data_IF_352579016049
#
_entry.id   IF_352579016049
#
_cell.length_a   1.000
_cell.length_b   1.000
_cell.length_c   1.000
_cell.angle_alpha   90.00
_cell.angle_beta   90.00
_cell.angle_gamma   90.00
#
_symmetry.space_group_name_H-M   'P 1'
#
loop_
_entity.id
_entity.type
_entity.pdbx_description
1 polymer ?
#
# COMPACT_ATOMS: atom_id res chain seq x y z
N UNK A 1 13.12 27.72 36.02
CA UNK A 1 12.23 28.54 35.39
C UNK A 1 11.95 27.90 34.51
N UNK A 2 11.31 26.63 33.96
CA UNK A 2 11.44 25.86 32.93
C UNK A 2 10.73 25.93 31.52
N UNK A 3 11.55 25.46 30.34
CA UNK A 3 10.82 25.42 29.16
C UNK A 3 9.97 26.03 28.66
N UNK A 4 10.50 26.44 27.40
CA UNK A 4 9.75 26.99 25.85
C UNK A 4 10.68 26.60 25.10
N UNK A 5 11.35 25.79 24.75
CA UNK A 5 11.55 24.97 23.34
C UNK A 5 10.35 24.16 23.02
N UNK A 6 10.05 25.05 22.20
CA UNK A 6 8.36 24.70 21.53
C UNK A 6 9.31 24.40 20.08
N UNK A 7 9.73 22.86 20.00
CA UNK A 7 10.39 22.05 18.92
C UNK A 7 9.27 22.20 18.01
N UNK A 8 9.48 22.78 16.90
CA UNK A 8 9.46 22.66 15.48
C UNK A 8 8.57 21.37 15.11
N UNK A 9 7.37 20.73 15.43
CA UNK A 9 7.31 19.17 15.20
C UNK A 9 6.66 20.16 13.68
N UNK A 10 7.32 19.54 12.57
CA UNK A 10 6.79 19.34 11.46
C UNK A 10 5.67 18.35 11.54
N UNK A 11 4.24 19.15 10.70
CA UNK A 11 3.04 18.46 10.73
C UNK A 11 3.42 16.99 10.15
N UNK A 12 3.85 16.17 10.59
CA UNK A 12 4.10 15.00 9.26
C UNK A 12 1.81 14.96 9.17
N UNK A 13 1.69 15.23 7.47
CA UNK A 13 0.81 14.98 6.97
C UNK A 13 0.46 13.61 7.07
N UNK A 14 -0.78 12.83 8.19
CA UNK A 14 -0.68 11.82 8.09
C UNK A 14 -1.09 10.64 7.14
N UNK A 15 -1.45 11.24 5.86
CA UNK A 15 -2.19 10.66 4.72
C UNK A 15 -1.10 9.83 4.20
N UNK A 16 -0.39 9.28 4.06
CA UNK A 16 0.37 8.69 2.98
C UNK A 16 0.75 7.14 4.27
N UNK A 17 1.21 7.07 5.16
CA UNK A 17 1.34 5.84 5.66
C UNK A 17 0.54 4.98 6.61
N UNK A 18 -0.85 5.45 6.29
CA UNK A 18 -2.14 4.98 7.70
C UNK A 18 -2.74 3.62 7.21
N UNK A 19 -2.37 3.45 5.40
CA UNK A 19 -2.85 2.29 5.37
C UNK A 19 -2.83 0.73 5.62
N UNK A 20 -1.22 0.77 5.62
CA UNK A 20 -0.68 -0.13 5.40
C UNK A 20 -0.58 -0.30 7.55
N UNK A 21 -0.91 0.33 8.08
CA UNK A 21 -0.80 0.31 9.57
C UNK A 21 -2.06 0.50 10.21
N UNK A 22 -2.81 0.74 9.67
CA UNK A 22 -4.50 1.07 10.53
C UNK A 22 -5.33 1.21 8.82
N UNK A 23 -5.49 -0.09 8.14
CA UNK A 23 -6.25 -0.37 7.34
C UNK A 23 -8.08 0.36 7.93
N UNK A 24 -8.66 0.33 6.43
CA UNK A 24 -10.47 0.65 6.81
C UNK A 24 -11.28 -0.09 6.49
N UNK A 25 -12.61 0.72 6.57
CA UNK A 25 -13.79 -0.75 6.26
C UNK A 25 -14.14 -0.94 5.19
N UNK A 26 -13.27 -0.21 3.92
CA UNK A 26 -14.03 -1.00 2.89
C UNK A 26 -13.41 -2.16 2.42
N UNK A 27 -14.26 -3.18 1.64
CA UNK A 27 -13.67 -4.64 0.93
C UNK A 27 -12.43 -4.70 0.54
N UNK A 28 -11.85 -5.59 1.50
CA UNK A 28 -10.41 -6.31 1.07
C UNK A 28 -10.01 -6.59 -0.54
N UNK A 29 -9.03 -5.67 -0.76
CA UNK A 29 -9.00 -6.02 -2.33
C UNK A 29 -8.05 -7.49 -2.53
N UNK A 30 -7.80 -8.01 -3.37
CA UNK A 30 -6.73 -9.04 -3.86
C UNK A 30 -5.10 -8.59 -4.52
N UNK A 31 -4.75 -9.66 -3.85
CA UNK A 31 -3.15 -9.55 -4.18
C UNK A 31 -2.86 -10.80 -4.88
N UNK A 32 -2.09 -11.04 -6.38
CA UNK A 32 -1.32 -11.81 -6.62
C UNK A 32 0.39 -11.34 -6.94
N UNK A 33 1.09 -12.29 -6.24
CA UNK A 33 2.53 -12.53 -6.47
C UNK A 33 2.69 -13.34 -7.55
N UNK A 34 3.93 -12.66 -8.99
CA UNK A 34 4.18 -13.55 -10.23
C UNK A 34 4.56 -14.73 -9.32
N UNK A 35 5.64 -14.72 -8.23
CA UNK A 35 6.36 -15.95 -7.16
C UNK A 35 6.41 -15.54 -6.04
N UNK A 36 6.57 -16.33 -5.26
CA UNK A 36 7.07 -16.39 -3.74
C UNK A 36 8.19 -16.50 -3.19
N UNK A 37 9.06 -16.46 -3.97
CA UNK A 37 10.63 -16.65 -4.12
C UNK A 37 11.25 -16.09 -5.52
N UNK A 38 12.56 -15.02 -4.70
CA UNK A 38 13.18 -14.39 -5.93
C UNK A 38 14.52 -14.20 -5.57
N UNK A 39 15.63 -14.46 -6.72
CA UNK A 39 16.83 -14.26 -6.31
C UNK A 39 17.35 -12.71 -6.34
N UNK A 40 18.48 -11.97 -5.94
CA UNK A 40 18.91 -10.37 -5.77
C UNK A 40 18.69 -10.36 -7.42
N UNK A 41 17.91 -8.87 -7.58
CA UNK A 41 18.45 -8.40 -9.25
C UNK A 41 17.10 -8.80 -9.64
N UNK A 42 16.30 -9.85 -9.16
CA UNK A 42 15.37 -10.25 -10.20
C UNK A 42 14.17 -8.82 -10.14
N UNK A 43 12.80 -9.31 -10.99
CA UNK A 43 11.96 -8.47 -10.70
C UNK A 43 10.25 -9.59 -10.38
N UNK A 44 10.21 -9.24 -9.42
CA UNK A 44 8.51 -10.14 -9.11
C UNK A 44 7.81 -8.64 -9.07
N UNK A 45 6.39 -9.16 -9.64
CA UNK A 45 5.29 -8.48 -10.23
C UNK A 45 4.39 -8.80 -9.23
N UNK A 46 3.81 -7.91 -8.54
CA UNK A 46 2.86 -7.70 -7.88
C UNK A 46 1.51 -7.27 -8.13
N UNK A 47 0.53 -7.83 -8.22
CA UNK A 47 -1.05 -7.18 -9.24
C UNK A 47 -1.79 -6.60 -7.85
N UNK A 48 -2.56 -5.98 -7.82
CA UNK A 48 -3.79 -5.60 -7.23
C UNK A 48 -5.35 -5.57 -7.96
N UNK A 49 -5.84 -6.27 -7.29
CA UNK A 49 -6.90 -6.16 -7.92
C UNK A 49 -8.13 -5.83 -7.02
N UNK A 50 -8.91 -4.56 -7.35
CA UNK A 50 -9.72 -3.52 -6.98
C UNK A 50 -11.16 -3.57 -6.93
N UNK A 51 -11.74 -4.27 -7.00
CA UNK A 51 -13.40 -4.36 -6.80
C UNK A 51 -14.04 -3.64 -6.25
N UNK A 52 -14.56 -2.45 -6.21
CA UNK A 52 -15.51 -1.57 -5.49
C UNK A 52 -16.56 -0.64 -6.86
N UNK A 53 -17.25 -0.79 -5.71
CA UNK A 53 -18.19 0.24 -6.17
C UNK A 53 -17.87 1.99 -6.40
N UNK A 54 -17.20 2.73 -6.30
CA UNK A 54 -16.70 3.88 -6.29
C UNK A 54 -15.40 3.10 -6.69
N UNK A 55 -14.39 4.35 -7.87
CA UNK A 55 -13.41 3.81 -8.48
C UNK A 55 -12.68 4.10 -7.24
N UNK A 56 -11.66 3.94 -7.07
CA UNK A 56 -10.11 3.78 -6.42
C UNK A 56 -9.49 5.01 -6.92
N UNK A 57 -9.43 5.71 -5.93
CA UNK A 57 -8.68 7.05 -6.62
C UNK A 57 -6.85 6.73 -5.98
N UNK A 58 -6.56 6.54 -4.80
CA UNK A 58 -4.98 5.97 -4.59
C UNK A 58 -4.78 4.06 -4.34
N UNK A 59 -4.19 3.44 -4.92
CA UNK A 59 -3.59 1.92 -4.43
C UNK A 59 -2.05 1.69 -4.08
N UNK A 60 -2.26 1.45 -3.23
CA UNK A 60 -0.83 1.25 -1.85
C UNK A 60 -0.18 -0.74 -2.20
N UNK A 61 0.85 -0.40 -1.91
CA UNK A 61 1.50 -2.09 -1.81
C UNK A 61 2.19 -1.14 -0.71
N UNK A 62 1.92 -2.67 0.20
CA UNK A 62 2.54 -2.48 1.54
C UNK A 62 3.33 -3.72 1.55
N UNK A 63 4.67 -3.95 2.55
CA UNK A 63 5.43 -4.75 2.63
C UNK A 63 5.93 -4.30 4.16
N UNK A 64 5.18 -5.71 4.91
CA UNK A 64 5.54 -6.03 6.48
C UNK A 64 4.81 -4.52 7.40
N UNK A 65 3.50 -3.96 6.44
CA UNK A 65 2.75 -2.87 7.29
C UNK A 65 3.66 -1.71 6.75
N UNK A 66 4.61 -1.58 5.97
CA UNK A 66 5.03 -0.35 5.23
C UNK A 66 4.47 0.13 3.73
N UNK A 67 4.22 0.99 3.60
CA UNK A 67 4.22 1.52 2.16
C UNK A 67 5.68 1.05 1.31
N UNK A 68 5.44 0.69 0.58
CA UNK A 68 6.44 0.24 -0.48
C UNK A 68 6.57 1.19 -2.06
N UNK A 69 5.07 1.54 -2.26
CA UNK A 69 4.60 1.71 -3.65
C UNK A 69 2.90 2.28 -3.59
N UNK A 70 2.81 3.07 -4.45
CA UNK A 70 1.48 3.63 -4.62
C UNK A 70 1.37 4.46 -6.12
N UNK A 71 -0.34 4.16 -6.41
CA UNK A 71 -0.50 4.67 -7.60
C UNK A 71 -1.71 5.37 -7.65
N UNK A 72 -1.98 6.10 -8.41
CA UNK A 72 -2.88 6.53 -8.91
C UNK A 72 -4.32 5.60 -9.27
N UNK A 73 -5.43 5.96 -8.42
CA UNK A 73 -6.27 4.85 -9.56
C UNK A 73 -7.17 5.87 -10.61
N UNK A 74 -7.84 4.86 -11.37
CA UNK A 74 -8.71 5.13 -12.54
C UNK A 74 -9.78 4.50 -12.43
N UNK A 75 -10.92 5.48 -12.78
CA UNK A 75 -12.16 4.94 -13.11
C UNK A 75 -12.41 3.64 -13.68
N UNK A 76 -11.45 3.05 -15.06
CA UNK A 76 -11.81 2.00 -15.57
C UNK A 76 -10.97 0.72 -15.60
N UNK A 77 -9.78 0.85 -14.46
CA UNK A 77 -8.96 0.43 -13.96
C UNK A 77 -9.18 -0.55 -13.03
N UNK A 78 -9.28 -2.15 -12.70
CA UNK A 78 -9.61 -2.92 -11.38
C UNK A 78 -8.21 -3.49 -11.18
N UNK A 79 -7.49 -3.85 -12.29
CA UNK A 79 -5.91 -4.29 -12.24
C UNK A 79 -4.74 -3.46 -11.67
N UNK A 80 -4.02 -3.48 -10.54
CA UNK A 80 -2.83 -2.27 -10.49
C UNK A 80 -1.78 -3.14 -10.78
N UNK A 81 -0.67 -2.58 -11.34
CA UNK A 81 0.71 -3.88 -11.38
C UNK A 81 1.70 -2.61 -11.18
N UNK A 82 2.73 -3.40 -9.99
CA UNK A 82 3.87 -3.06 -9.73
C UNK A 82 4.99 -4.08 -10.02
N UNK A 83 6.08 -3.31 -10.06
CA UNK A 83 7.03 -4.53 -10.59
C UNK A 83 8.43 -4.22 -9.45
N UNK A 84 8.46 -5.55 -8.44
CA UNK A 84 9.17 -5.28 -7.84
C UNK A 84 10.78 -5.72 -7.73
N UNK A 85 11.93 -5.10 -7.74
CA UNK A 85 13.01 -5.27 -8.54
C UNK A 85 14.22 -5.63 -6.81
N UNK A 86 14.10 -7.44 -6.99
CA UNK A 86 14.63 -7.58 -5.54
C UNK A 86 15.91 -7.48 -5.06
N UNK A 87 15.53 -6.72 -3.84
CA UNK A 87 17.03 -6.37 -2.81
C UNK A 87 17.19 -7.35 -2.01
N UNK A 88 18.33 -7.02 -1.03
CA UNK A 88 18.00 -8.10 0.35
C UNK A 88 17.46 -7.69 1.25
N UNK A 89 16.74 -6.31 1.31
CA UNK A 89 15.68 -6.38 1.97
C UNK A 89 14.70 -6.64 2.01
N UNK A 90 14.19 -7.36 0.63
CA UNK A 90 12.55 -8.06 -0.64
C UNK A 90 12.23 -8.79 0.43
N UNK A 91 12.85 -9.63 1.14
CA UNK A 91 11.75 -10.58 1.69
C UNK A 91 11.26 -10.24 2.96
N UNK A 92 9.45 -10.98 2.78
CA UNK A 92 9.05 -10.20 3.64
C UNK A 92 7.12 -10.49 3.01
N UNK A 93 6.09 -10.08 4.17
CA UNK A 93 4.97 -10.15 3.95
C UNK A 93 4.20 -8.86 3.03
N UNK A 94 4.05 -8.85 1.78
CA UNK A 94 3.25 -8.09 0.86
C UNK A 94 1.76 -8.25 1.07
N UNK A 95 1.43 -7.09 1.06
CA UNK A 95 -0.27 -6.65 1.08
C UNK A 95 -0.66 -6.03 0.21
N UNK A 96 -1.97 -5.33 -0.91
CA UNK A 96 -2.22 -4.26 -0.96
C UNK A 96 -3.30 -4.15 -0.17
N UNK A 97 -3.71 -2.31 -0.35
CA UNK A 97 -5.05 -1.50 0.04
C UNK A 97 -5.33 -0.45 -0.97
N UNK A 98 -6.51 0.06 -0.92
CA UNK A 98 -7.03 1.05 -1.67
C UNK A 98 -7.83 2.60 -0.86
N UNK A 99 -7.57 3.18 -1.54
CA UNK A 99 -8.31 5.04 -0.90
C UNK A 99 -9.62 5.15 -1.98
N UNK A 100 -10.66 5.25 -1.34
CA UNK A 100 -12.09 5.78 -2.07
C UNK A 100 -11.91 7.39 -1.50
N UNK A 101 -11.55 8.85 -2.76
CA UNK A 101 -12.11 9.87 -2.13
C UNK A 101 -13.93 10.32 -2.88
N UNK A 102 -14.24 10.61 -1.43
CA UNK A 102 -15.74 11.12 -2.08
C UNK A 102 -15.72 12.65 -2.47
N UNK A 103 -16.92 13.55 -2.77
CA UNK A 103 -16.88 14.46 -3.55
C UNK A 103 -16.42 15.68 -2.49
N UNK A 104 -16.35 15.61 -1.09
CA UNK A 104 -15.52 16.08 -0.05
C UNK A 104 -14.55 16.33 0.00
N UNK A 105 -13.86 15.14 -0.39
CA UNK A 105 -12.66 14.88 -0.51
C UNK A 105 -11.89 14.32 0.65
N UNK A 106 -13.12 13.76 1.54
CA UNK A 106 -12.90 12.80 2.67
C UNK A 106 -12.23 11.07 1.88
N UNK A 107 -10.76 10.58 2.57
CA UNK A 107 -10.39 9.69 2.22
C UNK A 107 -11.05 8.98 2.86
N UNK A 108 -12.19 7.29 2.44
CA UNK A 108 -12.00 6.09 2.79
C UNK A 108 -11.07 5.06 2.39
N UNK A 109 -10.73 4.25 3.69
CA UNK A 109 -9.56 3.28 3.16
C UNK A 109 -9.94 1.91 3.46
N UNK A 110 -9.95 0.95 2.76
CA UNK A 110 -9.79 -0.37 2.55
C UNK A 110 -8.95 -0.95 3.35
N UNK A 111 -9.52 -2.72 3.88
CA UNK A 111 -8.99 -3.20 4.29
C UNK A 111 -7.97 -3.86 3.50
N UNK A 112 -6.69 -4.32 4.26
CA UNK A 112 -5.71 -4.73 3.13
C UNK A 112 -6.07 -6.00 2.90
N UNK A 113 -5.55 -6.70 1.76
CA UNK A 113 -5.38 -8.13 0.84
C UNK A 113 -5.12 -8.95 1.83
N UNK A 114 -5.41 -10.01 1.99
CA UNK A 114 -4.62 -11.13 2.65
C UNK A 114 -3.18 -11.19 1.98
N UNK A 115 -2.19 -11.11 3.31
CA UNK A 115 -0.73 -10.71 2.98
C UNK A 115 0.33 -12.07 2.15
N UNK A 116 0.65 -11.82 1.01
CA UNK A 116 1.76 -13.08 0.55
C UNK A 116 3.19 -12.88 0.92
N UNK A 117 3.49 -13.74 1.33
CA UNK A 117 4.85 -13.98 1.52
C UNK A 117 6.24 -14.03 -0.11
N UNK A 118 7.09 -13.30 -0.16
CA UNK A 118 8.46 -13.70 -0.42
C UNK A 118 9.30 -13.37 0.41
N UNK A 119 10.05 -15.36 -0.41
CA UNK A 119 11.16 -15.32 -0.27
C UNK A 119 12.17 -14.97 -0.79
N UNK A 120 13.35 -15.03 -0.28
CA UNK A 120 14.94 -14.88 -1.02
C UNK A 120 15.42 -16.26 -0.97
N UNK A 121 16.04 -16.37 -2.14
CA UNK A 121 16.61 -17.49 -2.46
C UNK A 121 18.14 -17.23 -2.54
#
# INVERSE_FOLDING_TARGET
MILFLCILLPALSPSSQEICSAPGALPAPDLYLSQTSAQLGNSVQLQCSVISQDPATRIIFCKDREEISFQKGSENKVIYSYNHTVSSGSSGNYACGYEIKDSDKRVTKSQLSPAKHLNMT
#
